data_IF_147876849971
#
_entry.id   IF_147876849971
#
_cell.length_a   1.000
_cell.length_b   1.000
_cell.length_c   1.000
_cell.angle_alpha   90.00
_cell.angle_beta   90.00
_cell.angle_gamma   90.00
#
_symmetry.space_group_name_H-M   'P 1'
#
loop_
_entity.id
_entity.type
_entity.pdbx_description
1 polymer ?
#
# COMPACT_ATOMS: atom_id res chain seq x y z
N UNK A 1 8.26 38.34 4.66
CA UNK A 1 8.23 37.99 3.59
C UNK A 1 8.76 36.54 3.17
N UNK A 2 8.50 35.60 3.12
CA UNK A 2 8.83 34.33 2.67
C UNK A 2 7.86 33.46 3.41
N UNK A 3 6.56 32.76 2.23
CA UNK A 3 5.92 32.17 2.48
C UNK A 3 5.48 31.76 0.95
N UNK A 4 6.38 31.88 0.16
CA UNK A 4 5.78 31.63 -1.03
C UNK A 4 6.56 30.58 -2.22
N UNK A 5 7.09 30.05 -2.24
CA UNK A 5 7.72 29.27 -3.07
C UNK A 5 8.18 27.61 -2.95
N UNK A 6 7.27 26.99 -2.14
CA UNK A 6 7.22 25.52 -2.42
C UNK A 6 5.69 24.81 -2.96
N UNK A 7 5.12 26.10 -3.48
CA UNK A 7 3.87 25.04 -4.51
C UNK A 7 4.06 25.21 -6.03
N UNK A 8 5.26 25.91 -5.85
CA UNK A 8 5.77 25.83 -7.88
C UNK A 8 6.16 24.52 -8.39
N UNK A 9 6.64 23.64 -7.39
CA UNK A 9 6.96 22.88 -8.00
C UNK A 9 6.15 21.27 -8.37
N UNK A 10 4.98 20.94 -7.61
CA UNK A 10 4.31 20.06 -7.65
C UNK A 10 2.92 20.10 -8.63
N UNK A 11 3.33 21.61 -9.49
CA UNK A 11 1.98 21.74 -10.45
C UNK A 11 2.98 21.49 -11.92
N UNK A 12 4.14 21.24 -11.81
CA UNK A 12 4.48 21.40 -12.94
C UNK A 12 4.68 20.11 -13.88
N UNK A 13 4.55 18.99 -13.33
CA UNK A 13 4.37 17.93 -13.41
C UNK A 13 2.95 17.33 -14.05
N UNK A 14 1.74 17.45 -13.67
CA UNK A 14 0.72 16.99 -14.32
C UNK A 14 -0.50 17.56 -15.29
N UNK A 15 0.21 18.97 -15.03
CA UNK A 15 -0.13 19.81 -16.97
C UNK A 15 0.50 19.83 -18.47
N UNK A 16 0.30 18.47 -18.99
CA UNK A 16 0.86 18.48 -20.58
C UNK A 16 0.19 17.42 -21.33
N UNK A 17 -0.57 16.85 -21.26
CA UNK A 17 -1.12 16.01 -22.22
C UNK A 17 -1.85 16.68 -23.12
N UNK A 18 -0.91 16.78 -24.61
CA UNK A 18 -1.44 17.23 -26.01
C UNK A 18 -1.36 15.95 -26.71
N UNK A 19 -2.52 15.59 -27.16
CA UNK A 19 -2.96 14.67 -28.32
C UNK A 19 -1.61 14.65 -29.07
N UNK A 20 -1.01 13.29 -28.69
CA UNK A 20 -0.58 12.36 -30.54
C UNK A 20 -1.61 11.72 -31.62
N UNK A 21 -2.24 12.09 -31.92
CA UNK A 21 -2.80 11.01 -33.32
C UNK A 21 -2.05 11.13 -34.13
N UNK A 22 -1.89 9.65 -34.77
CA UNK A 22 -0.91 9.82 -36.18
C UNK A 22 0.67 9.41 -35.92
N UNK A 23 1.10 8.45 -35.43
CA UNK A 23 2.41 7.82 -35.87
C UNK A 23 1.90 6.68 -36.39
N UNK A 24 2.49 6.37 -37.61
CA UNK A 24 2.91 4.91 -38.38
C UNK A 24 3.75 3.68 -37.39
N UNK A 25 3.44 2.61 -36.91
CA UNK A 25 4.31 1.39 -36.35
C UNK A 25 5.72 1.84 -37.50
N UNK A 26 7.04 2.38 -36.80
CA UNK A 26 7.89 1.85 -37.69
C UNK A 26 8.08 0.36 -37.30
N UNK A 27 8.96 -0.62 -38.13
CA UNK A 27 9.21 -1.85 -38.59
C UNK A 27 10.11 -2.51 -37.27
N UNK A 28 10.02 -3.63 -36.52
CA UNK A 28 10.83 -4.09 -35.17
C UNK A 28 12.04 -3.64 -35.57
N UNK A 29 12.59 -2.55 -34.16
CA UNK A 29 13.65 -2.46 -34.02
C UNK A 29 14.08 -3.31 -33.02
N UNK A 30 15.37 -4.39 -33.23
CA UNK A 30 16.28 -4.89 -32.72
C UNK A 30 16.36 -4.11 -31.06
N UNK A 31 15.99 -5.35 -30.23
CA UNK A 31 16.22 -5.10 -28.92
C UNK A 31 16.91 -4.38 -28.28
N UNK A 32 17.36 -3.47 -28.29
CA UNK A 32 17.79 -2.63 -26.99
C UNK A 32 17.90 -3.10 -25.96
N UNK A 33 18.89 -3.66 -25.22
CA UNK A 33 18.35 -4.08 -23.62
C UNK A 33 18.00 -3.06 -22.70
N UNK A 34 16.84 -3.74 -21.98
CA UNK A 34 15.77 -2.61 -21.77
C UNK A 34 16.89 -2.36 -20.23
N UNK A 35 16.88 -0.84 -20.28
CA UNK A 35 17.71 -0.46 -18.83
C UNK A 35 17.52 -0.79 -17.64
N UNK A 36 18.26 -1.91 -16.60
CA UNK A 36 18.51 -2.23 -15.52
C UNK A 36 17.37 -1.73 -14.50
N UNK A 37 17.37 -0.39 -14.76
CA UNK A 37 16.76 0.44 -13.48
C UNK A 37 14.69 -0.25 -14.46
N UNK A 38 14.65 -0.09 -15.17
CA UNK A 38 13.35 -0.32 -16.05
C UNK A 38 12.96 -1.41 -16.38
N UNK A 39 13.72 -2.56 -16.04
CA UNK A 39 13.49 -3.64 -15.89
C UNK A 39 13.08 -4.05 -14.38
N UNK A 40 13.59 -3.63 -13.36
CA UNK A 40 13.71 -3.57 -12.02
C UNK A 40 12.32 -3.17 -11.74
N UNK A 41 11.64 -1.86 -12.49
CA UNK A 41 10.20 -1.33 -12.34
C UNK A 41 9.28 -2.37 -13.15
N UNK A 42 9.63 -2.80 -13.95
CA UNK A 42 8.53 -3.99 -14.69
C UNK A 42 8.73 -5.20 -13.77
N UNK A 43 9.40 -5.72 -13.19
CA UNK A 43 9.57 -7.20 -12.32
C UNK A 43 9.11 -7.17 -11.14
N UNK A 44 9.59 -5.86 -10.34
CA UNK A 44 9.46 -5.86 -8.97
C UNK A 44 8.18 -4.55 -8.45
N UNK A 45 8.07 -3.53 -8.96
CA UNK A 45 7.03 -2.59 -8.68
C UNK A 45 8.56 -1.49 -8.29
N UNK A 46 9.21 -2.04 -7.74
CA UNK A 46 10.04 -0.91 -7.14
C UNK A 46 11.59 -0.17 -7.98
N UNK A 47 11.97 0.87 -7.48
CA UNK A 47 12.91 1.58 -7.78
C UNK A 47 13.71 2.16 -6.61
N UNK A 48 14.69 2.08 -6.62
CA UNK A 48 15.59 3.47 -5.93
C UNK A 48 16.72 4.29 -6.53
N UNK A 49 15.85 6.02 -6.01
CA UNK A 49 16.52 6.67 -6.73
C UNK A 49 17.55 7.46 -5.97
N UNK A 50 18.32 8.32 -6.88
CA UNK A 50 19.59 8.98 -6.40
C UNK A 50 18.96 10.56 -6.38
N UNK A 51 19.03 11.21 -5.25
CA UNK A 51 18.81 12.88 -5.95
C UNK A 51 19.55 13.43 -4.41
N UNK A 52 20.58 14.30 -5.02
CA UNK A 52 21.47 15.58 -4.21
C UNK A 52 21.92 14.45 -3.46
N UNK A 53 22.84 13.39 -3.74
CA UNK A 53 23.67 12.65 -3.05
C UNK A 53 22.59 11.72 -1.30
N UNK A 54 21.50 11.46 -1.95
CA UNK A 54 20.21 10.81 -0.61
C UNK A 54 19.87 9.28 -1.91
N UNK A 55 19.99 8.51 -1.63
CA UNK A 55 19.60 7.14 -1.89
C UNK A 55 18.18 6.89 -1.48
N UNK A 56 16.76 6.88 -1.61
CA UNK A 56 15.51 6.51 -1.46
C UNK A 56 15.54 5.28 -2.31
N UNK A 57 15.21 4.32 -1.83
CA UNK A 57 13.97 3.50 -2.02
C UNK A 57 12.64 3.82 -2.76
N UNK A 58 11.90 3.46 -3.34
CA UNK A 58 10.47 3.43 -4.11
C UNK A 58 9.78 2.38 -3.92
N UNK A 59 8.80 1.51 -3.26
CA UNK A 59 8.65 0.46 -2.75
C UNK A 59 6.76 0.63 -3.36
N UNK A 60 6.08 0.18 -4.24
CA UNK A 60 4.87 0.21 -4.57
C UNK A 60 3.88 -1.07 -4.33
N UNK A 61 2.76 -1.08 -3.71
CA UNK A 61 2.05 -2.08 -2.97
C UNK A 61 0.87 -1.68 -3.81
N UNK A 62 0.26 -2.38 -5.34
CA UNK A 62 -0.76 -2.37 -5.83
C UNK A 62 -1.44 -3.75 -6.24
N UNK A 63 -2.91 -3.28 -6.18
CA UNK A 63 -4.11 -4.50 -6.78
C UNK A 63 -4.04 -5.12 -5.34
N UNK A 64 -3.98 -6.23 -5.54
CA UNK A 64 -4.90 -7.24 -4.43
C UNK A 64 -3.20 -8.11 -4.21
N UNK A 65 -2.99 -7.89 -2.27
CA UNK A 65 -2.31 -8.53 -1.67
C UNK A 65 -2.03 -10.26 -1.61
N UNK A 66 -1.32 -10.30 -3.01
CA UNK A 66 -1.13 -12.12 -2.68
C UNK A 66 -0.66 -12.74 -1.43
N UNK A 67 -1.00 -13.87 -1.18
CA UNK A 67 -0.27 -14.80 0.10
C UNK A 67 -0.10 -16.31 -0.23
N UNK A 68 -0.56 -17.07 0.48
CA UNK A 68 0.09 -18.66 0.27
C UNK A 68 -1.11 -18.77 -0.94
N UNK A 69 -1.83 -18.32 -1.58
CA UNK A 69 -2.58 -18.83 -2.25
C UNK A 69 -2.18 -18.25 -4.11
N UNK A 70 -1.46 -18.88 -4.95
CA UNK A 70 -1.17 -18.23 -6.20
C UNK A 70 -2.22 -17.71 -7.31
N UNK A 71 -2.66 -16.36 -7.27
CA UNK A 71 -3.71 -15.58 -7.61
C UNK A 71 -3.69 -15.82 -9.13
N UNK A 72 -4.96 -15.72 -10.28
CA UNK A 72 -5.08 -15.47 -11.65
C UNK A 72 -4.17 -14.95 -12.23
N UNK A 73 -3.23 -14.93 -13.32
CA UNK A 73 -2.04 -14.34 -13.76
C UNK A 73 -2.89 -12.67 -14.50
N UNK A 74 -4.10 -12.92 -14.64
CA UNK A 74 -4.77 -11.56 -15.32
C UNK A 74 -5.05 -11.25 -13.58
N UNK A 75 -5.21 -11.12 -13.09
CA UNK A 75 -5.07 -9.98 -11.67
C UNK A 75 -3.90 -9.59 -10.98
N UNK A 76 -4.03 -7.78 -11.42
CA UNK A 76 -3.38 -7.27 -10.51
C UNK A 76 -2.46 -7.43 -8.75
N UNK A 77 -1.21 -8.19 -8.54
CA UNK A 77 -1.29 -8.53 -7.19
C UNK A 77 0.38 -7.80 -7.12
N UNK A 78 0.34 -7.51 -5.68
CA UNK A 78 1.52 -7.40 -5.32
C UNK A 78 1.90 -8.60 -4.19
N UNK A 79 3.21 -9.49 -4.32
CA UNK A 79 3.35 -10.72 -3.93
C UNK A 79 4.30 -10.49 -2.84
N UNK A 80 3.87 -11.21 -1.68
CA UNK A 80 4.70 -10.67 -0.60
C UNK A 80 5.84 -11.50 -0.26
N UNK A 81 6.25 -12.51 -0.93
CA UNK A 81 7.57 -13.48 -1.31
C UNK A 81 8.29 -12.32 -1.99
N UNK A 82 7.69 -11.34 -3.06
CA UNK A 82 8.45 -10.27 -3.04
C UNK A 82 9.04 -9.36 -2.29
N UNK A 83 8.45 -8.48 -1.75
CA UNK A 83 7.99 -7.64 -0.90
C UNK A 83 9.10 -7.60 0.12
N UNK A 84 8.98 -9.13 1.46
CA UNK A 84 9.75 -9.22 2.29
C UNK A 84 11.25 -9.26 2.06
N UNK A 85 12.11 -9.96 0.67
CA UNK A 85 13.60 -9.42 0.65
C UNK A 85 13.71 -8.41 0.51
N UNK A 86 12.80 -7.60 -0.49
CA UNK A 86 13.23 -6.38 -0.56
C UNK A 86 12.95 -5.60 0.68
N UNK A 87 12.51 -5.35 1.57
CA UNK A 87 12.50 -4.67 3.23
C UNK A 87 13.38 -4.82 3.98
N UNK A 88 13.83 -6.36 3.30
CA UNK A 88 15.01 -6.99 4.48
C UNK A 88 16.20 -6.15 4.00
N UNK A 89 16.63 -6.42 2.41
CA UNK A 89 17.41 -5.57 1.91
C UNK A 89 17.84 -4.19 1.77
N UNK A 90 16.69 -3.36 2.09
CA UNK A 90 16.15 -2.22 2.36
C UNK A 90 17.17 -1.89 3.85
N UNK A 91 16.52 -2.37 4.71
CA UNK A 91 17.25 -2.11 6.21
C UNK A 91 18.91 -2.57 6.53
N UNK A 92 19.21 -3.81 5.39
CA UNK A 92 20.55 -3.85 6.20
C UNK A 92 21.60 -3.30 5.00
N UNK A 93 20.90 -2.35 4.08
CA UNK A 93 21.80 -1.67 3.12
C UNK A 93 22.12 0.06 4.40
N UNK A 94 23.30 -0.19 4.00
CA UNK A 94 24.22 1.23 4.65
C UNK A 94 24.07 2.34 3.60
N UNK A 95 23.39 2.30 2.45
CA UNK A 95 23.67 2.90 1.65
C UNK A 95 21.58 4.25 1.16
N UNK A 96 21.15 3.31 1.22
CA UNK A 96 19.49 3.40 1.43
C UNK A 96 18.94 4.16 2.78
N UNK A 97 19.09 5.75 2.32
CA UNK A 97 18.85 6.24 3.43
C UNK A 97 17.22 6.41 4.03
N UNK A 98 16.21 5.85 3.13
CA UNK A 98 14.97 5.80 3.23
C UNK A 98 13.98 4.93 2.08
N UNK A 99 12.70 4.64 2.30
CA UNK A 99 12.25 4.05 1.84
C UNK A 99 10.76 4.41 1.58
N UNK A 100 10.05 4.97 0.67
CA UNK A 100 8.74 5.28 0.04
C UNK A 100 8.19 4.09 0.06
N UNK A 101 6.77 4.13 0.84
CA UNK A 101 5.55 3.04 -0.14
C UNK A 101 4.28 3.46 -0.32
N UNK A 102 4.41 3.47 -1.85
CA UNK A 102 3.07 3.94 -2.69
C UNK A 102 2.39 2.85 -2.74
N UNK A 103 1.22 3.20 -1.84
CA UNK A 103 -0.11 2.12 -1.69
C UNK A 103 -1.37 2.42 -2.87
N UNK A 104 -1.22 1.81 -3.72
CA UNK A 104 -3.02 1.60 -4.28
C UNK A 104 -3.36 0.20 -4.49
N UNK A 105 -4.16 -0.34 -3.27
CA UNK A 105 -4.70 -1.25 -2.65
C UNK A 105 -5.79 -1.81 -2.22
N UNK A 106 -6.47 -2.73 -3.09
CA UNK A 106 -7.73 -3.53 -2.55
C UNK A 106 -7.66 -4.71 -1.55
N UNK A 107 -6.85 -4.21 -0.38
CA UNK A 107 -6.36 -5.49 0.11
C UNK A 107 -6.03 -6.63 -0.40
N UNK A 108 -5.94 -7.81 0.38
CA UNK A 108 -5.92 -9.15 0.04
C UNK A 108 -5.85 -10.07 1.33
N UNK A 109 -4.63 -11.18 1.36
CA UNK A 109 -4.36 -11.90 2.76
C UNK A 109 -3.99 -11.39 3.39
N UNK A 110 -4.51 -11.42 4.39
CA UNK A 110 -4.52 -10.73 5.58
C UNK A 110 -2.77 -11.32 6.34
N UNK A 111 -2.57 -12.36 6.37
CA UNK A 111 -1.21 -12.97 6.88
C UNK A 111 0.10 -12.47 6.19
N UNK A 112 -0.02 -12.04 5.31
CA UNK A 112 0.64 -11.34 3.83
C UNK A 112 1.00 -9.63 4.19
N UNK A 113 0.04 -9.16 4.42
CA UNK A 113 -0.17 -7.71 4.69
C UNK A 113 0.43 -7.71 5.90
N UNK A 114 -0.67 -8.49 6.91
CA UNK A 114 0.15 -7.81 8.50
C UNK A 114 1.66 -8.38 8.12
N UNK A 115 2.25 -9.34 7.61
CA UNK A 115 3.69 -9.80 7.69
C UNK A 115 4.40 -8.62 7.18
N UNK A 116 3.92 -7.76 6.29
CA UNK A 116 4.45 -6.49 5.42
C UNK A 116 4.64 -5.37 6.64
N UNK A 117 3.40 -5.16 6.90
CA UNK A 117 3.59 -4.26 7.58
C UNK A 117 4.15 -4.30 9.31
N UNK A 118 4.24 -5.04 10.01
CA UNK A 118 4.87 -5.53 11.03
C UNK A 118 6.74 -5.34 10.80
N UNK A 119 6.94 -5.26 9.48
CA UNK A 119 8.40 -5.71 8.88
C UNK A 119 8.41 -4.10 8.91
N UNK A 120 7.63 -3.53 8.04
CA UNK A 120 8.23 -2.33 8.27
C UNK A 120 7.91 -0.87 9.28
N UNK A 121 7.08 -1.36 9.99
CA UNK A 121 6.72 -1.22 11.42
C UNK A 121 7.95 -1.20 12.12
N UNK A 122 8.89 -2.18 11.94
CA UNK A 122 9.93 -2.66 12.71
C UNK A 122 11.22 -2.11 12.49
N UNK A 123 11.41 -1.41 10.64
CA UNK A 123 12.58 -0.91 10.33
C UNK A 123 12.89 0.61 11.10
N UNK A 124 14.32 0.89 11.13
CA UNK A 124 15.07 1.67 11.63
C UNK A 124 15.09 2.66 10.40
N UNK A 125 15.18 2.07 9.41
CA UNK A 125 15.44 2.95 8.11
C UNK A 125 13.95 4.01 8.19
N UNK A 126 14.24 5.51 7.96
CA UNK A 126 13.32 6.44 7.32
C UNK A 126 11.78 5.36 6.76
N UNK A 127 10.63 5.48 6.77
CA UNK A 127 9.83 5.01 6.22
C UNK A 127 9.09 5.99 5.77
N UNK A 128 8.15 5.99 4.91
CA UNK A 128 6.77 6.94 4.74
C UNK A 128 5.64 5.95 3.34
N UNK A 129 4.72 6.37 3.91
CA UNK A 129 3.64 6.09 3.15
C UNK A 129 3.42 6.62 2.64
N UNK A 130 1.63 6.39 1.05
CA UNK A 130 1.35 7.30 0.25
C UNK A 130 0.37 6.74 0.02
N UNK A 131 -0.97 6.66 0.62
CA UNK A 131 -1.69 5.86 -0.32
C UNK A 131 -2.14 7.27 -1.31
N UNK A 132 -2.28 6.51 -2.55
CA UNK A 132 -2.74 7.41 -3.63
C UNK A 132 -4.11 7.56 -4.42
N UNK A 133 -4.33 6.06 -4.03
CA UNK A 133 -5.86 5.37 -4.17
C UNK A 133 -6.85 5.11 -3.44
N UNK A 134 -6.88 3.37 -3.23
CA UNK A 134 -7.04 2.26 -1.91
C UNK A 134 -5.99 1.92 -1.39
N UNK A 135 -6.54 2.49 0.08
CA UNK A 135 -5.59 1.35 1.10
C UNK A 135 -6.66 1.00 1.66
N UNK A 136 -7.14 -0.12 1.31
CA UNK A 136 -8.21 -0.58 1.58
C UNK A 136 -8.36 -1.91 2.43
N UNK A 137 -9.15 -3.11 3.25
CA UNK A 137 -9.02 -3.81 3.90
C UNK A 137 -7.86 -3.82 4.53
N UNK A 138 -6.90 -4.92 4.42
CA UNK A 138 -5.41 -4.84 4.99
C UNK A 138 -4.54 -4.10 4.30
N UNK A 139 -4.89 -3.55 3.33
CA UNK A 139 -3.98 -1.89 3.47
C UNK A 139 -3.99 -0.73 4.00
N UNK A 140 -5.10 -0.96 4.99
CA UNK A 140 -5.50 -0.07 6.14
C UNK A 140 -4.01 -0.22 7.17
N UNK A 141 -3.75 -1.31 7.43
CA UNK A 141 -2.71 -1.62 8.58
C UNK A 141 -1.28 -1.11 7.84
N UNK A 142 -1.10 -1.86 6.68
CA UNK A 142 0.10 -0.72 5.37
C UNK A 142 0.13 0.40 5.56
N UNK A 143 -1.13 1.40 5.13
CA UNK A 143 -0.79 2.69 5.35
C UNK A 143 -0.48 3.25 6.89
N UNK A 144 -0.77 2.91 8.06
CA UNK A 144 -0.12 3.46 9.07
C UNK A 144 0.81 2.40 9.50
N UNK A 145 1.97 1.77 8.93
CA UNK A 145 2.72 1.11 9.39
C UNK A 145 4.31 2.07 9.09
N UNK A 146 4.47 2.55 8.64
CA UNK A 146 5.55 3.71 8.05
C UNK A 146 6.16 4.71 9.17
N UNK A 147 6.77 5.18 9.67
CA UNK A 147 7.05 6.50 10.42
C UNK A 147 6.55 7.71 10.08
N UNK A 148 6.11 8.26 8.72
CA UNK A 148 4.72 9.01 8.87
C UNK A 148 3.96 8.60 7.85
N UNK A 149 2.51 8.86 7.22
CA UNK A 149 1.66 8.56 6.82
C UNK A 149 1.07 9.62 5.92
N UNK A 150 0.92 9.52 4.54
CA UNK A 150 0.02 10.48 3.64
C UNK A 150 -0.91 9.74 3.13
N UNK A 151 -1.79 10.29 2.73
CA UNK A 151 -3.09 10.32 1.83
C UNK A 151 -3.31 11.48 1.30
N UNK A 152 -3.46 11.29 -0.12
CA UNK A 152 -4.19 12.10 -1.13
C UNK A 152 -5.02 12.49 -1.07
N UNK A 153 -6.06 13.92 -0.93
CA UNK A 153 -7.65 13.99 -1.09
C UNK A 153 -8.61 12.75 -1.58
N UNK A 154 -8.19 13.04 -2.94
CA UNK A 154 -8.80 12.14 -3.65
C UNK A 154 -9.11 10.21 -3.14
N UNK A 155 -8.44 9.83 -2.44
CA UNK A 155 -8.03 8.21 -1.57
C UNK A 155 -8.61 8.17 -1.11
N UNK A 156 -8.98 6.67 -1.00
CA UNK A 156 -9.83 6.10 -0.05
C UNK A 156 -9.14 5.43 0.95
N UNK A 157 -10.04 4.77 2.34
CA UNK A 157 -9.61 4.31 2.92
C UNK A 157 -11.16 3.08 2.90
N UNK A 158 -10.95 1.45 3.57
CA UNK A 158 -12.38 1.17 4.00
C UNK A 158 -11.53 0.20 4.59
N UNK A 159 -12.39 0.60 6.05
CA UNK A 159 -12.37 -0.59 7.13
C UNK A 159 -13.31 -1.54 6.90
N UNK A 160 -13.51 -2.88 7.46
CA UNK A 160 -14.36 -3.54 7.32
C UNK A 160 -13.85 -5.03 8.09
N UNK A 161 -14.71 -5.86 8.81
CA UNK A 161 -14.34 -7.05 9.25
C UNK A 161 -13.92 -8.25 8.65
N UNK A 162 -12.98 -8.57 8.96
CA UNK A 162 -12.56 -10.60 8.82
C UNK A 162 -13.37 -11.38 7.69
N UNK A 163 -12.85 -11.09 6.12
CA UNK A 163 -13.99 -12.23 5.79
C UNK A 163 -13.27 -13.57 5.24
N UNK A 164 -14.53 -14.29 4.82
CA UNK A 164 -13.69 -15.51 4.35
C UNK A 164 -14.84 -16.14 3.53
N UNK A 165 -14.40 -16.85 2.70
CA UNK A 165 -15.19 -17.63 1.11
C UNK A 165 -15.03 -19.01 1.66
N UNK A 166 -15.91 -20.08 1.16
CA UNK A 166 -15.27 -21.05 1.53
C UNK A 166 -16.29 -22.43 2.50
N UNK A 167 -16.11 -23.32 2.40
CA UNK A 167 -16.12 -24.15 3.91
C UNK A 167 -15.85 -24.20 4.80
N UNK A 168 -16.63 -24.30 6.00
CA UNK A 168 -16.67 -24.13 7.59
C UNK A 168 -16.51 -25.19 7.77
N UNK A 169 -16.15 -26.27 8.55
CA UNK A 169 -15.33 -27.28 9.53
C UNK A 169 -15.20 -26.62 10.57
N UNK A 170 -15.61 -27.28 11.63
CA UNK A 170 -15.76 -26.93 12.85
C UNK A 170 -16.17 -25.30 13.25
N UNK A 171 -17.56 -24.99 12.75
CA UNK A 171 -17.85 -23.44 13.25
C UNK A 171 -17.44 -22.84 14.29
N UNK A 172 -17.64 -23.56 15.65
CA UNK A 172 -17.12 -22.76 16.82
C UNK A 172 -15.20 -22.52 16.56
N UNK A 173 -14.57 -23.33 16.41
CA UNK A 173 -13.23 -22.70 16.19
C UNK A 173 -12.97 -21.76 14.72
N UNK A 174 -13.71 -21.93 13.69
CA UNK A 174 -13.45 -21.29 12.52
C UNK A 174 -13.48 -19.75 13.15
N UNK A 175 -14.57 -19.62 14.34
CA UNK A 175 -15.77 -17.97 14.69
C UNK A 175 -14.18 -17.69 15.73
N UNK A 176 -13.70 -18.97 16.26
CA UNK A 176 -12.75 -18.11 17.36
C UNK A 176 -11.12 -17.67 16.45
N UNK A 177 -10.84 -18.37 15.52
CA UNK A 177 -9.69 -18.38 14.66
C UNK A 177 -10.06 -16.61 13.66
N UNK A 178 -10.98 -16.41 13.79
CA UNK A 178 -11.34 -14.81 12.86
C UNK A 178 -11.35 -13.87 13.69
N UNK A 179 -11.71 -14.29 14.85
CA UNK A 179 -11.67 -12.98 15.95
C UNK A 179 -10.84 -12.40 16.49
N UNK A 180 -9.84 -14.10 17.06
CA UNK A 180 -7.77 -13.69 16.80
C UNK A 180 -7.54 -12.57 16.03
N UNK A 181 -7.51 -13.32 14.57
CA UNK A 181 -6.99 -12.75 13.62
C UNK A 181 -7.62 -11.35 13.42
N UNK A 182 -9.44 -10.53 13.54
CA UNK A 182 -9.51 -9.38 13.31
C UNK A 182 -8.84 -8.98 14.92
N UNK A 183 -8.50 -9.13 15.62
CA UNK A 183 -7.95 -8.44 17.31
C UNK A 183 -6.31 -8.34 16.69
N UNK A 184 -5.82 -8.87 16.11
CA UNK A 184 -4.05 -8.87 15.67
C UNK A 184 -4.18 -7.88 15.15
N UNK A 185 -5.57 -7.37 13.86
CA UNK A 185 -5.79 -5.93 12.86
C UNK A 185 -5.78 -4.62 13.97
N UNK A 186 -6.48 -4.98 14.89
CA UNK A 186 -7.03 -3.69 15.48
C UNK A 186 -5.54 -3.41 16.80
N UNK A 187 -5.22 -4.48 17.06
CA UNK A 187 -3.92 -4.11 17.99
C UNK A 187 -2.85 -3.71 17.43
N UNK A 188 -2.53 -3.70 15.89
CA UNK A 188 -1.40 -3.41 15.00
C UNK A 188 -2.16 -1.71 14.75
N UNK A 189 -3.08 -1.64 14.47
CA UNK A 189 -3.71 -0.04 14.69
C UNK A 189 -3.16 0.47 15.84
N UNK A 190 -4.09 0.09 16.82
CA UNK A 190 -4.04 1.17 17.98
C UNK A 190 -2.27 1.29 18.44
N UNK A 191 -1.41 0.30 17.92
CA UNK A 191 0.26 0.82 17.77
C UNK A 191 0.84 1.76 17.25
N UNK A 192 -0.24 1.80 15.97
CA UNK A 192 0.90 2.81 14.74
C UNK A 192 0.35 3.95 14.06
N UNK A 193 -0.93 4.07 15.06
CA UNK A 193 -1.86 5.27 14.53
C UNK A 193 -2.51 5.92 16.12
N UNK A 194 -3.51 6.86 16.48
CA UNK A 194 -3.42 7.74 17.11
C UNK A 194 -5.06 7.51 17.25
N UNK A 195 -5.64 6.92 16.01
CA UNK A 195 -6.95 6.05 16.42
C UNK A 195 -7.19 4.93 17.67
N UNK A 196 -8.13 5.30 18.84
CA UNK A 196 -8.71 4.51 19.79
C UNK A 196 -9.20 2.95 18.79
N UNK A 197 -8.57 1.57 19.91
CA UNK A 197 -8.91 0.65 19.39
C UNK A 197 -10.57 0.05 18.89
N UNK A 198 -11.60 0.95 19.84
CA UNK A 198 -12.85 1.00 20.24
C UNK A 198 -13.44 1.39 19.27
N UNK A 199 -13.06 2.66 18.54
CA UNK A 199 -13.27 3.26 17.15
C UNK A 199 -12.91 2.59 16.16
N UNK A 200 -12.20 1.96 15.77
CA UNK A 200 -11.82 1.12 14.56
C UNK A 200 -12.63 0.29 14.87
N UNK A 201 -13.05 -0.83 15.70
CA UNK A 201 -14.14 -1.89 16.00
C UNK A 201 -15.57 -1.13 15.57
N UNK A 202 -15.59 0.19 15.65
CA UNK A 202 -16.63 0.97 15.27
C UNK A 202 -16.97 1.10 14.17
N UNK A 203 -15.89 1.47 13.37
CA UNK A 203 -15.84 1.72 12.15
C UNK A 203 -16.01 0.63 11.23
N UNK A 204 -14.92 -1.12 11.89
CA UNK A 204 -15.19 -2.16 11.04
C UNK A 204 -16.65 -2.32 11.07
N UNK A 205 -17.27 -2.26 12.29
CA UNK A 205 -19.17 -2.84 12.55
C UNK A 205 -19.87 -1.53 11.88
N UNK A 206 -19.66 -0.78 11.36
CA UNK A 206 -20.81 0.30 10.80
C UNK A 206 -21.43 -0.47 9.72
N UNK A 207 -22.87 -0.23 9.64
CA UNK A 207 -23.61 -0.44 8.83
C UNK A 207 -24.74 0.79 7.80
N UNK A 208 -24.63 0.59 6.76
CA UNK A 208 -24.89 1.94 5.89
C UNK A 208 -23.92 2.66 5.02
N UNK A 209 -22.85 2.94 5.57
CA UNK A 209 -21.50 3.19 4.48
C UNK A 209 -21.62 2.60 3.25
N UNK A 210 -21.28 1.19 3.27
CA UNK A 210 -21.23 0.08 2.33
C UNK A 210 -22.55 -0.59 2.29
N UNK A 211 -22.83 -0.13 0.55
CA UNK A 211 -24.21 -0.59 -0.04
C UNK A 211 -24.68 -2.13 0.20
N UNK A 212 -23.72 -3.21 0.27
CA UNK A 212 -23.88 -4.52 0.31
C UNK A 212 -23.37 -5.43 1.19
N UNK A 213 -22.37 -4.30 2.26
CA UNK A 213 -21.53 -4.30 3.89
C UNK A 213 -21.51 -4.14 4.42
N UNK A 214 -20.39 -4.34 5.51
CA UNK A 214 -20.45 -3.85 7.16
C UNK A 214 -18.72 -3.76 7.34
N UNK A 215 -18.59 -2.08 7.10
CA UNK A 215 -17.90 -1.46 7.21
C UNK A 215 -17.56 0.42 7.08
N UNK A 216 -16.56 0.79 7.22
CA UNK A 216 -16.93 2.37 6.64
C UNK A 216 -16.22 2.80 5.45
N UNK A 217 -15.92 3.40 4.71
CA UNK A 217 -15.28 4.19 3.86
C UNK A 217 -14.82 5.74 4.81
N UNK A 218 -13.32 6.06 4.47
CA UNK A 218 -12.73 7.00 4.81
C UNK A 218 -11.94 7.98 3.79
N UNK A 219 -12.41 8.80 3.73
CA UNK A 219 -12.12 9.96 2.16
C UNK A 219 -10.34 9.86 3.20
N UNK A 220 -9.67 11.01 1.84
CA UNK A 220 -8.33 11.63 2.31
C UNK A 220 -8.37 12.26 3.75
N UNK A 221 -9.43 13.76 3.68
CA UNK A 221 -9.64 14.49 4.67
C UNK A 221 -10.09 13.75 6.00
N UNK A 222 -11.06 12.46 6.34
CA UNK A 222 -11.48 11.78 6.94
C UNK A 222 -10.70 11.53 7.78
N UNK A 223 -9.62 10.30 6.47
CA UNK A 223 -8.07 9.48 7.32
C UNK A 223 -7.36 10.41 8.16
N UNK A 224 -6.94 11.47 7.70
CA UNK A 224 -6.47 12.31 8.42
C UNK A 224 -6.76 13.00 9.95
N UNK A 225 -8.35 13.44 9.90
CA UNK A 225 -9.14 13.41 11.50
C UNK A 225 -9.11 12.73 11.93
N UNK A 226 -9.19 11.29 11.25
CA UNK A 226 -9.02 10.01 12.77
C UNK A 226 -7.61 9.81 12.63
#
# INVERSE_FOLDING_TARGET
MKKQNQQSAFQTIFCRNQYLADAQMPAEEENEPMDSSIRQIVETGSITVEKDGHLIHCLTIIGQIEGHYILPAQNKTTKYEHVIPQLVAIEESSEIEGLIIILNTVGGDIEAGLAIAELISGMQTPTVSLVLGGGHSIGVPLAVSAKQSFIVPSATMTIHPVRMNGLVLGVPQTFAYFQKMQERIVDFIARNCSMPPEKFREYMLATGELATDVGTVLDGKRAVEE
#
